data_IF_045188004080
#
_entry.id   IF_045188004080
#
_cell.length_a   1.000
_cell.length_b   1.000
_cell.length_c   1.000
_cell.angle_alpha   90.00
_cell.angle_beta   90.00
_cell.angle_gamma   90.00
#
_symmetry.space_group_name_H-M   'P 1'
#
loop_
_entity.id
_entity.type
_entity.pdbx_description
1 polymer ?
#
# COMPACT_ATOMS: atom_id res chain seq x y z
N UNK A 1 -26.09 8.62 9.28
CA UNK A 1 -25.56 7.71 8.43
C UNK A 1 -24.50 7.24 8.70
N UNK A 2 -24.60 5.93 9.40
CA UNK A 2 -23.37 5.40 10.17
C UNK A 2 -22.55 4.87 8.80
N UNK A 3 -20.87 5.83 8.64
CA UNK A 3 -19.97 5.43 7.78
C UNK A 3 -19.38 4.04 8.40
N UNK A 4 -19.96 3.11 7.85
CA UNK A 4 -19.33 1.30 7.39
C UNK A 4 -17.88 1.16 7.00
N UNK A 5 -17.29 2.29 6.32
CA UNK A 5 -16.26 2.62 5.88
C UNK A 5 -14.74 1.85 6.93
N UNK A 6 -15.30 2.15 8.35
CA UNK A 6 -14.11 1.80 9.47
C UNK A 6 -14.34 0.68 9.64
N UNK A 7 -15.27 0.01 9.36
CA UNK A 7 -15.47 -1.81 9.71
C UNK A 7 -14.04 -2.19 9.09
N UNK A 8 -13.71 -3.66 9.74
CA UNK A 8 -12.75 -4.15 9.70
C UNK A 8 -13.12 -4.95 8.37
N UNK A 9 -14.17 -5.30 8.21
CA UNK A 9 -15.02 -6.80 7.49
C UNK A 9 -15.59 -5.64 5.91
N UNK A 10 -15.05 -4.30 6.14
CA UNK A 10 -15.73 -3.89 5.12
C UNK A 10 -14.56 -3.92 3.87
N UNK A 11 -14.46 -3.72 2.43
CA UNK A 11 -13.55 -4.39 0.86
C UNK A 11 -13.07 -3.17 0.83
N UNK A 12 -14.06 -2.07 0.91
CA UNK A 12 -14.02 -0.72 0.89
C UNK A 12 -13.87 -0.08 1.54
N UNK A 13 -12.81 1.02 1.53
CA UNK A 13 -12.89 2.28 2.51
C UNK A 13 -13.12 3.62 1.81
N UNK A 14 -13.33 4.78 2.47
CA UNK A 14 -13.95 6.36 2.33
C UNK A 14 -12.04 7.04 1.61
N UNK A 15 -13.33 8.06 1.38
CA UNK A 15 -11.58 9.22 1.15
C UNK A 15 -10.97 9.25 2.81
N UNK A 16 -11.94 9.58 3.55
CA UNK A 16 -11.88 9.77 5.09
C UNK A 16 -11.01 8.39 5.89
N UNK A 17 -11.42 7.37 5.45
CA UNK A 17 -10.31 6.00 6.00
C UNK A 17 -9.11 6.13 5.36
N UNK A 18 -9.31 6.43 3.97
CA UNK A 18 -7.39 6.37 3.46
C UNK A 18 -6.71 7.77 3.92
N UNK A 19 -7.19 9.31 4.45
CA UNK A 19 -6.54 9.55 5.45
C UNK A 19 -6.17 9.50 6.38
N UNK A 20 -6.99 8.75 7.00
CA UNK A 20 -6.75 8.27 8.78
C UNK A 20 -5.56 7.02 8.49
N UNK A 21 -5.68 6.47 7.43
CA UNK A 21 -4.71 4.65 7.20
C UNK A 21 -3.14 5.95 6.76
N UNK A 22 -3.08 7.14 6.29
CA UNK A 22 -2.19 7.69 5.67
C UNK A 22 -1.45 8.63 6.87
N UNK A 23 -2.18 8.54 8.22
CA UNK A 23 -1.87 9.74 9.40
C UNK A 23 -2.40 11.46 8.64
N UNK A 24 -3.20 11.60 7.78
CA UNK A 24 -3.43 13.01 7.14
C UNK A 24 -4.72 13.15 7.55
N UNK A 25 -5.04 14.43 7.59
CA UNK A 25 -6.32 15.26 7.87
C UNK A 25 -7.19 15.10 6.35
N UNK A 26 -8.32 14.79 6.51
CA UNK A 26 -8.89 14.74 5.29
C UNK A 26 -8.46 16.22 3.86
N UNK A 27 -8.68 17.38 4.22
CA UNK A 27 -8.41 18.44 3.70
C UNK A 27 -6.69 18.19 3.34
N UNK A 28 -6.19 17.65 3.73
CA UNK A 28 -4.50 17.61 3.29
C UNK A 28 -4.05 16.12 2.29
N UNK A 29 -5.11 15.36 2.98
CA UNK A 29 -5.28 13.94 1.96
C UNK A 29 -5.76 14.78 0.70
N UNK A 30 -7.12 15.53 0.94
CA UNK A 30 -7.60 15.95 -0.86
C UNK A 30 -6.28 16.88 -1.43
N UNK A 31 -5.43 17.84 -0.87
CA UNK A 31 -4.67 18.69 -1.69
C UNK A 31 -3.20 17.62 -2.39
N UNK A 32 -3.02 16.45 -1.20
CA UNK A 32 -1.58 15.91 -1.63
C UNK A 32 -2.45 14.42 -2.83
N UNK A 33 -3.65 14.13 -2.76
CA UNK A 33 -4.05 13.16 -3.47
C UNK A 33 -3.38 13.00 -4.86
N UNK A 34 -3.45 14.14 -6.11
CA UNK A 34 -3.10 14.14 -6.83
C UNK A 34 -1.20 13.86 -6.81
N UNK A 35 -0.71 14.58 -6.14
CA UNK A 35 0.55 13.73 -5.78
C UNK A 35 1.11 12.19 -5.14
N UNK A 36 -0.03 11.82 -4.35
CA UNK A 36 -0.23 10.51 -4.19
C UNK A 36 -0.49 9.39 -5.64
N UNK A 37 -1.43 10.01 -6.19
CA UNK A 37 -1.84 9.00 -7.43
C UNK A 37 -0.79 9.06 -8.64
N UNK A 38 0.22 10.31 -8.39
CA UNK A 38 1.42 10.23 -9.29
C UNK A 38 2.25 9.24 -8.87
N UNK A 39 2.84 9.16 -7.36
CA UNK A 39 3.25 8.03 -6.71
C UNK A 39 2.67 6.45 -6.52
N UNK A 40 1.24 6.69 -7.47
CA UNK A 40 1.39 5.00 -7.61
C UNK A 40 0.12 4.75 -6.59
N UNK A 41 0.09 5.90 -5.90
CA UNK A 41 -1.88 5.41 -4.94
C UNK A 41 -2.28 5.20 -5.71
N UNK A 42 -3.52 3.92 -5.55
CA UNK A 42 -4.74 3.61 -6.10
C UNK A 42 -5.73 4.65 -6.51
N UNK A 43 -6.05 4.58 -7.27
CA UNK A 43 -7.39 5.60 -7.64
C UNK A 43 -9.02 4.39 -7.04
N UNK A 44 -9.79 5.96 -6.61
CA UNK A 44 -10.75 5.07 -6.06
C UNK A 44 -11.86 4.73 -7.47
N UNK A 45 -12.41 3.14 -6.88
CA UNK A 45 -13.15 2.81 -7.82
C UNK A 45 -14.57 3.83 -8.80
N UNK A 46 -14.47 3.66 -9.66
CA UNK A 46 -15.33 4.65 -10.98
C UNK A 46 -16.55 4.11 -10.43
N UNK A 47 -17.00 2.90 -9.93
CA UNK A 47 -18.60 2.33 -9.51
C UNK A 47 -18.72 2.99 -8.04
N UNK A 48 -18.17 2.54 -7.27
CA UNK A 48 -18.27 2.85 -5.94
C UNK A 48 -17.62 4.08 -5.25
N UNK A 49 -16.84 4.97 -5.97
CA UNK A 49 -15.99 6.57 -5.67
C UNK A 49 -15.71 5.77 -4.08
N UNK A 50 -14.81 5.19 -4.00
CA UNK A 50 -14.28 3.95 -2.53
C UNK A 50 -13.21 3.85 -3.00
N UNK A 51 -12.35 3.61 -2.28
CA UNK A 51 -10.65 2.99 -2.33
C UNK A 51 -10.90 1.51 -2.04
N UNK A 52 -10.18 1.05 -2.50
CA UNK A 52 -10.42 -0.63 -2.07
C UNK A 52 -9.47 -0.70 -0.93
N UNK A 53 -9.53 -1.33 0.27
CA UNK A 53 -8.50 -1.60 1.39
C UNK A 53 -7.10 -2.48 0.51
N UNK A 54 -7.37 -3.22 0.07
CA UNK A 54 -6.34 -4.51 -0.42
C UNK A 54 -5.67 -3.32 -0.72
N UNK A 55 -5.61 -2.83 -1.90
CA UNK A 55 -4.45 -2.20 -2.78
C UNK A 55 -4.06 -0.91 -2.41
N UNK A 56 -4.80 -0.07 -1.08
CA UNK A 56 -4.05 0.54 -0.20
C UNK A 56 -3.15 -0.05 0.56
N UNK A 57 -3.48 -0.84 1.36
CA UNK A 57 -2.61 -1.59 2.14
C UNK A 57 -0.89 -2.40 1.63
N UNK A 58 -1.55 -3.02 0.22
CA UNK A 58 -0.40 -3.21 -0.77
C UNK A 58 0.92 -2.14 -1.45
N UNK A 59 -0.22 -1.16 -1.96
CA UNK A 59 0.45 -0.11 -1.67
C UNK A 59 1.64 0.39 -0.58
N UNK A 60 0.81 0.80 0.70
CA UNK A 60 1.71 0.68 1.86
C UNK A 60 2.70 -0.01 1.94
N UNK A 61 2.50 -1.35 1.67
CA UNK A 61 3.70 -2.54 2.08
C UNK A 61 4.69 -2.02 0.87
N UNK A 62 4.22 -1.80 -0.45
CA UNK A 62 5.38 -2.16 -1.23
C UNK A 62 6.26 -0.74 -0.99
N UNK A 63 5.98 0.19 -0.67
CA UNK A 63 6.19 2.14 0.48
C UNK A 63 7.04 1.89 1.37
N UNK A 64 6.70 0.66 2.55
CA UNK A 64 7.29 -0.10 3.39
C UNK A 64 8.87 -0.93 3.23
N UNK A 65 8.70 -1.51 1.94
CA UNK A 65 9.58 -2.74 1.85
C UNK A 65 10.53 -1.78 0.78
N UNK A 66 10.16 -0.39 0.25
CA UNK A 66 11.33 0.40 -0.19
C UNK A 66 11.70 1.08 0.98
N UNK A 67 11.63 0.86 1.54
CA UNK A 67 12.02 1.95 2.82
C UNK A 67 12.69 1.05 3.73
N UNK A 68 12.70 -0.10 4.06
CA UNK A 68 13.28 -1.06 4.40
C UNK A 68 15.01 -1.76 3.41
N UNK A 69 14.06 -1.68 1.93
CA UNK A 69 15.16 -1.86 0.98
C UNK A 69 16.33 -0.84 0.61
N UNK A 70 16.97 0.04 1.69
CA UNK A 70 17.72 0.64 1.95
C UNK A 70 18.83 0.44 2.64
N UNK A 71 18.47 -0.98 2.87
CA UNK A 71 19.61 -2.14 3.43
C UNK A 71 19.85 -2.79 2.32
N UNK A 72 20.41 -3.08 1.07
CA UNK A 72 21.36 -2.95 0.51
C UNK A 72 21.78 -4.31 0.17
N UNK A 73 22.29 -5.29 -0.40
CA UNK A 73 21.96 -6.57 -0.68
C UNK A 73 22.38 -7.77 -0.14
N UNK A 74 22.04 -9.17 -0.49
CA UNK A 74 22.56 -10.61 -0.41
C UNK A 74 22.12 -11.05 -1.40
N UNK A 75 23.22 -11.13 -2.18
CA UNK A 75 23.11 -12.18 -3.18
C UNK A 75 23.31 -13.43 -2.44
N UNK A 76 22.38 -14.18 -2.16
CA UNK A 76 22.45 -15.34 -1.43
C UNK A 76 22.43 -16.23 -2.37
N UNK A 77 23.97 -16.44 -2.86
CA UNK A 77 24.80 -17.68 -3.37
C UNK A 77 23.74 -18.76 -2.98
N UNK A 78 23.39 -19.23 -3.82
CA UNK A 78 22.97 -20.95 -3.76
C UNK A 78 24.34 -21.62 -3.81
N UNK A 79 24.18 -22.32 -2.89
CA UNK A 79 25.25 -23.24 -3.03
C UNK A 79 25.18 -24.27 -3.99
N UNK A 80 25.64 -23.84 -5.14
CA UNK A 80 25.80 -25.19 -6.15
C UNK A 80 26.44 -26.15 -5.60
N UNK A 81 25.48 -27.60 -4.84
CA UNK A 81 26.29 -28.57 -4.61
C UNK A 81 27.00 -29.20 -5.65
N UNK A 82 28.11 -29.35 -5.47
CA UNK A 82 29.67 -30.04 -6.75
C UNK A 82 29.24 -31.76 -6.19
N UNK A 83 27.73 -32.22 -7.03
CA UNK A 83 28.09 -33.50 -7.09
C UNK A 83 28.95 -34.37 -7.89
N UNK A 84 30.64 -34.06 -7.70
CA UNK A 84 31.49 -34.24 -7.79
C UNK A 84 32.56 -35.11 -6.64
N UNK A 85 32.66 -36.16 -6.50
CA UNK A 85 33.88 -36.55 -5.90
C UNK A 85 33.33 -37.32 -4.37
N UNK A 86 32.61 -38.18 -3.71
CA UNK A 86 33.51 -39.00 -2.98
C UNK A 86 32.74 -40.39 -3.67
#
# INVERSE_FOLDING_TARGET
MADHSLTAEAACGSSKWAAQFLGLSPGAFSDRRRTLEAKGFPQPDPLLKLYIKADVMAWLETRRRIRDGDKMPEDGERPRLNLGAL
#
